data_IF_984738330565
#
_entry.id   IF_984738330565
#
_cell.length_a   1.000
_cell.length_b   1.000
_cell.length_c   1.000
_cell.angle_alpha   90.00
_cell.angle_beta   90.00
_cell.angle_gamma   90.00
#
_symmetry.space_group_name_H-M   'P 1'
#
loop_
_entity.id
_entity.type
_entity.pdbx_description
1 polymer ?
#
# COMPACT_ATOMS: atom_id res chain seq x y z
N UNK A 1 -15.35 -16.51 22.86
CA UNK A 1 -14.99 -16.28 22.01
C UNK A 1 -15.22 -14.51 21.22
N UNK A 2 -14.95 -13.48 22.10
CA UNK A 2 -15.46 -12.06 21.48
C UNK A 2 -15.00 -11.90 20.41
N UNK A 3 -15.97 -11.29 19.23
CA UNK A 3 -16.13 -11.03 17.89
C UNK A 3 -15.09 -10.00 18.23
N UNK A 4 -13.81 -9.93 17.82
CA UNK A 4 -13.18 -8.49 17.78
C UNK A 4 -14.02 -7.87 16.82
N UNK A 5 -14.48 -6.49 17.36
CA UNK A 5 -14.93 -5.21 16.73
C UNK A 5 -13.89 -4.25 16.33
N UNK A 6 -14.13 -4.40 14.51
CA UNK A 6 -12.99 -3.49 13.58
C UNK A 6 -13.47 -2.14 13.70
N UNK A 7 -12.77 -1.35 13.93
CA UNK A 7 -13.17 0.23 13.81
C UNK A 7 -13.97 0.83 12.11
N UNK A 8 -14.61 1.32 12.17
CA UNK A 8 -16.02 1.46 11.31
C UNK A 8 -14.94 2.01 9.84
N UNK A 9 -13.51 2.62 9.71
CA UNK A 9 -12.86 2.48 8.58
C UNK A 9 -12.47 1.37 8.40
N UNK A 10 -12.03 0.02 9.32
CA UNK A 10 -11.86 -0.93 8.55
C UNK A 10 -13.11 -1.38 8.12
N UNK A 11 -14.10 -1.70 8.81
CA UNK A 11 -15.22 -2.61 8.21
C UNK A 11 -15.62 -1.18 6.48
N UNK A 12 -15.18 0.13 6.71
CA UNK A 12 -15.46 0.61 5.04
C UNK A 12 -14.84 -0.16 3.86
N UNK A 13 -13.23 -0.31 4.58
CA UNK A 13 -12.21 -0.67 3.68
C UNK A 13 -12.74 -2.06 3.32
N UNK A 14 -12.90 -2.77 4.14
CA UNK A 14 -13.62 -4.11 4.01
C UNK A 14 -14.69 -4.36 3.02
N UNK A 15 -15.62 -3.63 3.16
CA UNK A 15 -17.00 -3.52 2.47
C UNK A 15 -16.28 -3.15 1.11
N UNK A 16 -15.37 -1.95 0.57
CA UNK A 16 -14.59 -1.79 -0.84
C UNK A 16 -14.18 -3.19 -0.87
N UNK A 17 -13.52 -3.48 -0.39
CA UNK A 17 -12.32 -5.23 -0.87
C UNK A 17 -13.63 -6.20 -1.12
N UNK A 18 -14.71 -6.40 -1.12
CA UNK A 18 -15.82 -7.44 -1.07
C UNK A 18 -16.87 -6.94 -2.20
N UNK A 19 -16.84 -5.39 -2.18
CA UNK A 19 -17.50 -5.02 -3.56
C UNK A 19 -16.82 -5.10 -5.05
N UNK A 20 -15.04 -4.73 -4.62
CA UNK A 20 -14.71 -5.32 -5.70
C UNK A 20 -13.96 -6.95 -6.24
N UNK A 21 -14.16 -7.81 -5.49
CA UNK A 21 -14.17 -8.94 -5.20
C UNK A 21 -14.28 -9.89 -7.19
N UNK A 22 -15.74 -9.39 -7.83
CA UNK A 22 -15.72 -9.45 -9.31
C UNK A 22 -14.69 -8.98 -10.23
N UNK A 23 -14.12 -8.17 -9.88
CA UNK A 23 -12.84 -7.23 -10.35
C UNK A 23 -11.70 -7.89 -10.66
N UNK A 24 -11.47 -7.87 -9.29
CA UNK A 24 -10.20 -8.65 -8.52
C UNK A 24 -10.11 -9.94 -9.61
N UNK A 25 -10.91 -10.92 -9.36
CA UNK A 25 -11.38 -11.89 -9.88
C UNK A 25 -10.83 -12.24 -11.17
N UNK A 26 -11.77 -11.11 -12.08
CA UNK A 26 -11.54 -10.88 -13.61
C UNK A 26 -10.06 -10.80 -14.15
N UNK A 27 -9.54 -9.78 -13.04
CA UNK A 27 -7.80 -9.39 -13.56
C UNK A 27 -7.07 -10.35 -13.36
N UNK A 28 -7.50 -11.22 -12.89
CA UNK A 28 -6.17 -12.25 -12.47
C UNK A 28 -5.35 -13.21 -13.48
N UNK A 29 -6.14 -12.99 -14.33
CA UNK A 29 -5.02 -14.12 -15.72
C UNK A 29 -4.52 -12.80 -15.86
N UNK A 30 -4.77 -11.46 -16.29
CA UNK A 30 -3.80 -10.64 -16.61
C UNK A 30 -2.77 -10.50 -16.00
N UNK A 31 -3.06 -10.29 -14.32
CA UNK A 31 -2.08 -10.23 -13.57
C UNK A 31 -0.84 -11.01 -13.71
N UNK A 32 -1.26 -12.41 -13.19
CA UNK A 32 -0.28 -13.58 -13.88
C UNK A 32 0.70 -12.88 -15.48
N UNK A 33 -0.05 -12.91 -16.26
CA UNK A 33 0.60 -12.45 -17.56
C UNK A 33 1.74 -11.44 -17.67
N UNK A 34 0.52 -10.75 -17.03
CA UNK A 34 1.31 -8.98 -17.71
C UNK A 34 2.41 -8.73 -16.26
N UNK A 35 2.29 -9.73 -15.38
CA UNK A 35 3.48 -9.67 -14.03
C UNK A 35 3.25 -8.16 -13.24
N UNK A 36 2.16 -7.23 -13.43
CA UNK A 36 2.15 -6.53 -12.96
C UNK A 36 0.23 -6.48 -13.09
N UNK A 37 -0.40 -5.48 -11.53
CA UNK A 37 -1.59 -5.09 -12.42
C UNK A 37 -2.30 -4.19 -13.26
N UNK A 38 -3.24 -5.07 -13.86
CA UNK A 38 -3.90 -3.70 -15.35
C UNK A 38 -3.97 -2.46 -14.49
N UNK A 39 -3.53 -1.09 -15.06
CA UNK A 39 -3.97 0.20 -14.46
C UNK A 39 -5.31 0.70 -14.06
N UNK A 40 -6.28 0.28 -14.95
CA UNK A 40 -7.85 0.60 -14.20
C UNK A 40 -7.81 -0.17 -13.14
N UNK A 41 -7.46 -1.82 -12.64
CA UNK A 41 -7.34 -2.22 -11.65
C UNK A 41 -6.88 -1.36 -10.36
N UNK A 42 -5.65 -0.87 -10.35
CA UNK A 42 -4.13 -0.34 -9.73
C UNK A 42 -5.20 0.75 -9.38
N UNK A 43 -5.81 1.54 -10.54
CA UNK A 43 -6.29 3.11 -9.98
C UNK A 43 -7.72 2.94 -9.44
N UNK A 44 -8.59 2.11 -9.16
CA UNK A 44 -10.09 1.09 -8.77
C UNK A 44 -9.15 0.97 -6.97
N UNK A 45 -7.89 0.21 -6.84
CA UNK A 45 -7.88 0.03 -5.78
C UNK A 45 -7.18 1.28 -4.66
N UNK A 46 -6.64 2.04 -5.71
CA UNK A 46 -6.39 3.06 -5.27
C UNK A 46 -7.58 4.63 -4.66
N UNK A 47 -8.57 4.49 -5.30
CA UNK A 47 -9.30 5.25 -4.90
C UNK A 47 -10.40 4.57 -3.95
N UNK A 48 -10.11 3.28 -3.73
CA UNK A 48 -10.56 2.79 -2.34
C UNK A 48 -9.90 2.67 -1.49
N UNK A 49 -8.95 2.89 -1.20
CA UNK A 49 -8.13 3.47 -0.13
C UNK A 49 -7.13 2.25 0.35
N UNK A 50 -7.64 1.44 -0.50
CA UNK A 50 -6.76 -0.03 -0.23
C UNK A 50 -5.07 0.00 -0.04
N UNK A 51 -4.34 0.81 -1.01
CA UNK A 51 -3.01 1.05 -0.44
C UNK A 51 -2.48 2.00 0.23
N UNK A 52 -3.35 2.70 0.76
CA UNK A 52 -3.11 3.91 1.72
C UNK A 52 -3.80 3.48 2.93
N UNK A 53 -4.22 2.46 3.45
CA UNK A 53 -5.08 1.98 4.51
C UNK A 53 -4.23 2.41 5.97
N UNK A 54 -2.87 2.24 6.21
CA UNK A 54 -1.96 2.54 7.12
C UNK A 54 -2.06 4.15 7.23
N UNK A 55 -2.00 4.96 6.34
CA UNK A 55 -1.96 6.55 6.37
C UNK A 55 -2.28 7.36 7.67
N UNK A 56 -2.03 7.80 8.49
CA UNK A 56 -2.19 8.89 9.21
C UNK A 56 -3.53 9.79 9.06
N UNK A 57 -4.77 10.10 9.85
CA UNK A 57 -5.73 10.63 8.99
C UNK A 57 -5.25 12.30 9.17
N UNK A 58 -4.23 12.81 10.17
CA UNK A 58 -3.83 14.24 10.09
C UNK A 58 -2.91 14.51 7.91
N UNK A 59 -2.77 13.57 7.69
CA UNK A 59 -2.36 13.53 6.40
C UNK A 59 -3.08 13.01 5.59
N UNK A 60 -4.87 13.00 5.60
CA UNK A 60 -5.96 12.33 5.24
C UNK A 60 -6.18 10.73 4.50
N UNK A 61 -5.47 10.47 6.15
CA UNK A 61 -5.37 9.10 5.74
C UNK A 61 -6.52 7.98 6.45
N UNK A 62 -6.76 6.78 5.59
CA UNK A 62 -7.95 6.08 6.74
C UNK A 62 -7.35 5.37 8.18
N UNK A 63 -6.11 5.81 8.76
CA UNK A 63 -5.08 5.53 9.75
C UNK A 63 -6.05 3.80 10.22
N UNK A 64 -5.89 3.31 9.45
CA UNK A 64 -6.47 2.11 10.39
C UNK A 64 -5.42 0.93 11.45
N UNK A 65 -5.90 0.54 12.34
CA UNK A 65 -5.10 0.16 13.23
C UNK A 65 -4.32 -1.25 12.92
N UNK A 66 -2.95 -1.81 13.25
CA UNK A 66 -2.73 -3.30 12.75
C UNK A 66 -3.73 -4.19 12.65
N UNK A 67 -4.44 -4.39 13.15
CA UNK A 67 -5.52 -5.91 13.14
C UNK A 67 -6.43 -5.68 11.95
N UNK A 68 -6.87 -4.23 11.67
CA UNK A 68 -7.68 -4.21 10.81
C UNK A 68 -6.75 -3.87 9.36
N UNK A 69 -5.27 -3.42 9.85
CA UNK A 69 -5.32 -3.87 8.12
C UNK A 69 -4.36 -5.39 7.94
N UNK A 70 -4.12 -6.10 8.85
CA UNK A 70 -4.07 -7.74 8.47
C UNK A 70 -5.74 -8.66 8.01
N UNK A 71 -6.20 -7.70 8.76
CA UNK A 71 -7.65 -8.42 8.01
C UNK A 71 -8.34 -8.19 6.86
N UNK A 72 -7.60 -6.67 6.36
CA UNK A 72 -7.94 -6.43 4.92
C UNK A 72 -6.97 -7.01 3.83
N UNK A 73 -5.85 -7.46 4.41
CA UNK A 73 -4.83 -8.21 3.76
C UNK A 73 -5.24 -9.47 3.47
N UNK A 74 -5.71 -10.17 4.64
CA UNK A 74 -6.36 -11.76 4.10
C UNK A 74 -7.24 -11.56 3.65
N UNK A 75 -7.98 -10.59 3.29
CA UNK A 75 -9.48 -10.53 2.24
C UNK A 75 -8.79 -10.36 1.56
N UNK A 76 -8.28 -9.77 0.68
CA UNK A 76 -7.48 -9.29 -0.53
C UNK A 76 -6.58 -10.42 -1.02
N UNK A 77 -5.90 -10.91 -0.29
CA UNK A 77 -4.89 -12.34 -0.46
C UNK A 77 -5.87 -13.57 -0.76
N UNK A 78 -7.17 -13.67 -0.18
CA UNK A 78 -8.47 -15.07 -0.59
C UNK A 78 -8.92 -14.62 -2.01
N UNK A 79 -8.48 -13.36 -2.50
CA UNK A 79 -9.65 -13.17 -3.64
C UNK A 79 -8.22 -12.90 -4.44
N UNK A 80 -7.25 -12.15 -4.42
CA UNK A 80 -6.18 -12.62 -5.58
C UNK A 80 -4.72 -12.45 -4.72
N UNK A 81 -3.49 -12.96 -4.86
CA UNK A 81 -2.70 -13.23 -3.56
C UNK A 81 -1.29 -12.00 -4.21
N UNK A 82 -1.19 -10.99 -5.12
CA UNK A 82 -0.52 -10.44 -5.62
C UNK A 82 -1.28 -8.84 -5.12
N UNK A 83 -2.51 -8.97 -5.32
CA UNK A 83 -3.30 -7.71 -4.57
C UNK A 83 -3.15 -7.61 -3.31
N UNK A 84 -3.32 -8.82 -2.66
CA UNK A 84 -2.86 -8.71 -1.06
C UNK A 84 -1.45 -8.46 -0.73
N UNK A 85 -0.83 -8.83 -1.26
CA UNK A 85 0.38 -8.33 -1.11
C UNK A 85 1.18 -6.95 -1.57
N UNK A 86 0.78 -6.50 -2.40
CA UNK A 86 0.75 -5.18 -3.20
C UNK A 86 -0.07 -4.02 -2.03
N UNK A 87 -1.01 -4.67 -1.46
CA UNK A 87 -1.58 -3.88 -0.43
C UNK A 87 -1.11 -3.54 0.97
N UNK A 88 -0.30 -4.66 1.20
CA UNK A 88 0.37 -5.01 2.19
C UNK A 88 1.85 -4.21 2.38
N UNK A 89 2.30 -4.14 0.87
CA UNK A 89 3.71 -3.17 0.75
C UNK A 89 3.58 -2.01 1.04
N UNK A 90 2.45 -1.46 0.24
CA UNK A 90 1.95 0.00 0.10
C UNK A 90 1.56 0.57 1.62
N UNK A 91 0.77 -0.12 2.44
CA UNK A 91 0.15 0.15 3.51
C UNK A 91 1.41 0.01 4.54
N UNK A 92 2.39 -1.02 4.67
CA UNK A 92 3.48 -1.05 5.58
C UNK A 92 3.87 0.52 4.90
N UNK A 93 4.41 1.04 4.07
CA UNK A 93 5.27 2.26 3.74
C UNK A 93 4.39 3.12 4.78
N UNK A 94 3.35 3.50 4.88
CA UNK A 94 2.52 4.52 5.82
C UNK A 94 3.56 4.54 7.19
N UNK A 95 4.18 3.59 7.95
CA UNK A 95 4.83 3.59 8.73
C UNK A 95 5.85 4.56 9.01
N UNK A 96 6.21 4.78 7.98
CA UNK A 96 7.66 6.00 7.69
C UNK A 96 7.02 7.37 7.66
N UNK A 97 5.95 7.75 7.90
CA UNK A 97 5.34 8.90 8.60
C UNK A 97 5.31 8.70 9.62
N UNK A 98 5.99 8.41 10.35
CA UNK A 98 6.08 8.32 12.27
C UNK A 98 7.60 8.76 12.17
N UNK A 99 8.90 8.44 11.18
CA UNK A 99 9.92 8.79 11.07
C UNK A 99 10.20 9.97 10.18
N UNK A 100 9.77 10.03 9.52
CA UNK A 100 9.80 11.63 8.88
C UNK A 100 9.31 12.78 9.60
N UNK A 101 10.26 13.76 8.77
CA UNK A 101 9.57 15.45 9.14
C UNK A 101 8.05 15.86 8.98
N UNK A 102 7.05 15.97 9.41
CA UNK A 102 5.67 16.34 8.90
C UNK A 102 5.33 16.68 7.51
N UNK A 103 6.71 18.08 7.16
CA UNK A 103 6.37 18.22 6.04
C UNK A 103 6.45 17.47 4.66
N UNK A 104 7.98 16.30 5.33
CA UNK A 104 8.07 15.96 4.37
C UNK A 104 6.73 14.44 4.37
N UNK A 105 6.39 13.84 4.99
CA UNK A 105 5.42 13.13 5.24
C UNK A 105 4.35 13.75 4.37
N UNK A 106 3.80 15.15 4.86
CA UNK A 106 2.46 15.33 4.32
C UNK A 106 3.03 15.81 2.99
N UNK A 107 4.09 15.67 1.88
CA UNK A 107 4.02 15.97 0.99
C UNK A 107 3.83 14.07 -0.16
N UNK A 108 4.40 13.33 0.83
CA UNK A 108 4.36 11.65 0.56
C UNK A 108 3.45 11.35 0.32
N UNK A 109 2.31 11.77 1.50
CA UNK A 109 1.07 11.01 1.47
C UNK A 109 -0.39 12.25 1.14
N UNK A 110 -0.29 13.40 0.81
CA UNK A 110 -1.49 13.85 0.47
C UNK A 110 -1.71 13.35 -0.68
N UNK A 111 -1.52 13.19 -1.83
CA UNK A 111 -2.54 12.62 -2.84
C UNK A 111 -3.22 11.14 -2.62
N UNK A 112 -4.30 11.12 -2.41
CA UNK A 112 -5.51 9.98 -2.51
C UNK A 112 -5.08 8.95 -3.17
N UNK A 113 -3.66 8.80 -3.93
CA UNK A 113 -3.30 7.81 -5.18
C UNK A 113 -2.17 7.39 -4.50
N UNK A 114 -1.42 8.01 -3.12
CA UNK A 114 0.03 7.80 -3.14
C UNK A 114 0.16 6.35 -2.53
N UNK A 115 0.95 5.68 -3.54
CA UNK A 115 1.34 4.40 -3.35
C UNK A 115 2.80 4.18 -3.17
N UNK A 116 3.04 3.21 -2.21
CA UNK A 116 4.85 2.86 -1.95
C UNK A 116 5.04 1.98 -2.15
N UNK A 117 6.35 1.93 -2.79
CA UNK A 117 6.92 0.77 -3.29
C UNK A 117 8.67 0.72 -3.08
N UNK A 118 9.28 -0.15 -2.26
CA UNK A 118 10.21 -0.47 -2.32
C UNK A 118 10.81 -1.64 -1.51
N UNK A 119 12.02 -1.62 -1.11
CA UNK A 119 12.12 -2.74 0.38
C UNK A 119 13.09 -1.82 1.50
N UNK A 120 12.76 -2.06 2.41
CA UNK A 120 13.78 -1.94 4.08
C UNK A 120 15.28 -2.44 3.79
N UNK A 121 15.47 -3.47 2.86
CA UNK A 121 16.82 -3.80 3.02
C UNK A 121 17.75 -3.67 1.99
N UNK A 122 18.27 -2.30 1.83
CA UNK A 122 19.38 -1.98 1.20
C UNK A 122 20.80 -2.17 1.33
N UNK A 123 21.53 -2.90 0.83
CA UNK A 123 23.03 -2.87 0.78
C UNK A 123 23.64 -1.76 -0.14
N UNK A 124 22.50 -1.33 -1.04
CA UNK A 124 22.72 0.23 -1.44
C UNK A 124 23.75 1.12 -1.02
N UNK A 125 24.70 1.75 -1.94
CA UNK A 125 25.62 2.63 -1.18
C UNK A 125 25.19 4.51 -1.37
N UNK A 126 25.46 4.66 -0.43
CA UNK A 126 24.23 6.44 0.21
C UNK A 126 25.68 6.72 0.46
N UNK A 127 26.19 7.73 -0.56
CA UNK A 127 27.51 8.62 -0.23
C UNK A 127 27.07 10.11 -0.20
N UNK A 128 27.50 10.42 1.43
CA UNK A 128 27.15 11.81 1.98
C UNK A 128 27.58 12.69 1.14
N UNK A 129 26.97 13.92 0.50
CA UNK A 129 27.77 15.15 -0.11
C UNK A 129 26.95 16.47 0.70
N UNK A 130 27.32 17.13 0.32
CA UNK A 130 27.10 18.84 0.75
C UNK A 130 25.03 18.71 0.37
N UNK A 131 24.46 18.99 1.66
CA UNK A 131 23.15 19.36 1.42
C UNK A 131 21.94 17.75 1.54
N UNK A 132 22.52 16.68 1.30
CA UNK A 132 22.00 14.98 1.73
C UNK A 132 23.38 13.68 1.32
N UNK A 133 22.48 12.88 0.38
CA UNK A 133 22.96 12.24 0.20
C UNK A 133 22.70 11.50 -1.47
N UNK A 134 23.85 11.07 -2.45
CA UNK A 134 24.09 10.25 -3.49
C UNK A 134 23.85 8.85 -3.10
N UNK A 135 22.40 8.39 -3.64
CA UNK A 135 22.04 6.94 -3.68
C UNK A 135 22.10 6.61 -5.44
N UNK A 136 22.85 5.42 -5.28
CA UNK A 136 22.98 4.74 -6.07
C UNK A 136 22.99 3.08 -6.02
N UNK A 137 22.70 2.67 -6.94
CA UNK A 137 22.31 0.82 -7.42
C UNK A 137 21.43 0.31 -7.87
N UNK A 138 21.44 -1.26 -7.76
CA UNK A 138 19.89 -1.73 -8.69
C UNK A 138 19.49 -2.05 -7.14
N UNK A 139 17.86 -2.03 -7.26
CA UNK A 139 16.99 -1.99 -5.98
C UNK A 139 16.40 -3.02 -6.87
N UNK A 140 16.35 -4.10 -5.97
CA UNK A 140 15.69 -5.45 -6.44
C UNK A 140 14.21 -5.42 -5.94
N UNK A 141 13.39 -6.15 -5.96
CA UNK A 141 11.87 -6.40 -5.55
C UNK A 141 11.09 -5.59 -4.91
N UNK A 142 11.11 -3.89 -5.92
CA UNK A 142 10.47 -3.03 -5.82
C UNK A 142 8.69 -3.55 -5.66
N UNK A 143 7.94 -4.05 -4.57
CA UNK A 143 6.79 -4.48 -5.23
C UNK A 143 5.57 -3.37 -5.88
N UNK A 144 4.94 -3.78 -6.82
CA UNK A 144 4.44 -2.06 -6.63
C UNK A 144 4.97 -1.09 -7.74
N UNK A 145 6.28 -1.20 -8.03
CA UNK A 145 6.72 0.09 -8.56
C UNK A 145 6.31 0.78 -10.00
N UNK A 146 5.64 -0.17 -10.23
CA UNK A 146 4.79 0.08 -12.05
C UNK A 146 3.96 1.40 -11.35
N UNK A 147 3.35 1.48 -10.61
CA UNK A 147 1.94 2.38 -9.80
C UNK A 147 2.41 3.30 -8.69
N UNK A 148 3.77 3.30 -8.50
CA UNK A 148 4.77 4.12 -7.43
C UNK A 148 4.88 5.74 -8.15
#
# INVERSE_FOLDING_TARGET
MEIHQFSPATEEILAGVRALEPEIQRAAGAIESERHLPDDLAHTLMQAGIFRMGVPRVYGGPELDPMGQVRVVEELSRIEGSVGWLSMISSAGSFLAAFLEPSVAQRLFAAPESVLAGNLRPPQRADAVDGGYRVSGHFRFGSGCHHA
#
